data_IF_225408488330
#
_entry.id   IF_225408488330
#
_cell.length_a   1.000
_cell.length_b   1.000
_cell.length_c   1.000
_cell.angle_alpha   90.00
_cell.angle_beta   90.00
_cell.angle_gamma   90.00
#
_symmetry.space_group_name_H-M   'P 1'
#
loop_
_entity.id
_entity.type
_entity.pdbx_description
1 polymer ?
#
# COMPACT_ATOMS: atom_id res chain seq x y z
N UNK A 1 -29.80 -12.69 7.54
CA UNK A 1 -29.08 -11.18 7.65
C UNK A 1 -27.16 -11.77 7.00
N UNK A 2 -27.38 -10.46 5.44
CA UNK A 2 -26.19 -10.74 4.86
C UNK A 2 -25.63 -10.11 5.20
N UNK A 3 -23.88 -10.72 6.10
CA UNK A 3 -22.58 -10.20 6.87
C UNK A 3 -22.23 -9.57 5.39
N UNK A 4 -22.46 -8.29 5.49
CA UNK A 4 -21.40 -7.55 5.02
C UNK A 4 -19.82 -8.11 4.57
N UNK A 5 -19.89 -8.47 4.20
CA UNK A 5 -18.04 -9.10 4.10
C UNK A 5 -16.84 -7.90 3.79
N UNK A 6 -16.91 -7.55 5.27
CA UNK A 6 -15.79 -6.39 5.36
C UNK A 6 -14.25 -7.28 5.30
N UNK A 7 -14.45 -8.20 5.94
CA UNK A 7 -13.57 -8.91 6.76
C UNK A 7 -12.58 -9.35 6.08
N UNK A 8 -12.32 -9.45 4.41
CA UNK A 8 -11.79 -10.39 3.95
C UNK A 8 -11.14 -9.06 3.06
N UNK A 9 -11.44 -7.99 3.06
CA UNK A 9 -10.88 -6.71 2.09
C UNK A 9 -9.78 -6.28 3.69
N UNK A 10 -10.37 -6.28 4.74
CA UNK A 10 -9.40 -5.69 5.89
C UNK A 10 -8.33 -7.16 5.99
N UNK A 11 -8.79 -8.21 5.67
CA UNK A 11 -7.71 -9.25 5.94
C UNK A 11 -6.93 -9.08 5.02
N UNK A 12 -7.08 -9.00 3.75
CA UNK A 12 -5.78 -8.47 2.49
C UNK A 12 -5.05 -7.46 2.58
N UNK A 13 -5.64 -6.74 3.47
CA UNK A 13 -4.54 -5.42 3.99
C UNK A 13 -3.43 -5.72 5.14
N UNK A 14 -4.61 -6.43 5.73
CA UNK A 14 -3.10 -7.01 7.15
C UNK A 14 -2.38 -7.97 6.79
N UNK A 15 -2.42 -8.47 6.19
CA UNK A 15 -1.52 -9.89 5.93
C UNK A 15 -0.38 -9.19 5.40
N UNK A 16 -0.08 -8.15 4.25
CA UNK A 16 1.24 -8.08 3.33
C UNK A 16 1.65 -6.94 4.98
N UNK A 17 1.23 -6.28 5.91
CA UNK A 17 2.02 -5.34 6.88
C UNK A 17 2.41 -6.69 7.65
N UNK A 18 1.79 -7.46 8.60
CA UNK A 18 2.14 -8.36 8.64
C UNK A 18 3.24 -9.42 8.66
N UNK A 19 3.48 -9.60 7.59
CA UNK A 19 4.53 -10.38 6.69
C UNK A 19 5.48 -8.35 6.71
N UNK A 20 5.34 -8.03 6.38
CA UNK A 20 6.66 -6.69 5.90
C UNK A 20 7.44 -6.63 7.72
N UNK A 21 5.82 -6.66 8.71
CA UNK A 21 6.58 -6.21 10.19
C UNK A 21 7.60 -7.94 10.61
N UNK A 22 7.42 -8.96 10.10
CA UNK A 22 7.90 -10.39 10.35
C UNK A 22 9.37 -10.28 9.95
N UNK A 23 9.47 -10.14 8.07
CA UNK A 23 10.95 -9.54 8.03
C UNK A 23 11.31 -8.58 8.17
N UNK A 24 11.34 -7.46 8.82
CA UNK A 24 11.79 -6.42 9.59
C UNK A 24 12.44 -6.76 10.64
N UNK A 25 11.58 -7.85 11.03
CA UNK A 25 12.22 -8.12 12.42
C UNK A 25 13.40 -8.92 12.35
N UNK A 26 13.21 -9.96 11.40
CA UNK A 26 14.15 -10.92 10.97
C UNK A 26 15.48 -10.20 10.44
N UNK A 27 15.18 -9.42 10.03
CA UNK A 27 16.82 -8.30 9.17
C UNK A 27 17.47 -7.49 10.00
N UNK A 28 16.05 -7.19 11.29
CA UNK A 28 17.03 -6.27 12.33
C UNK A 28 17.90 -7.43 13.54
N UNK A 29 17.12 -8.81 13.43
CA UNK A 29 18.07 -9.45 14.14
C UNK A 29 19.22 -9.93 13.54
N UNK A 30 19.02 -9.97 12.24
CA UNK A 30 20.41 -10.73 11.97
C UNK A 30 21.27 -9.32 11.06
N UNK A 31 21.08 -8.11 10.90
CA UNK A 31 22.18 -7.21 10.71
C UNK A 31 21.60 -5.76 11.49
N UNK A 32 22.54 -5.50 12.53
CA UNK A 32 22.43 -4.35 13.41
C UNK A 32 23.02 -3.27 12.43
N UNK A 33 23.84 -3.53 11.07
CA UNK A 33 24.61 -2.60 10.88
C UNK A 33 23.53 -1.67 9.01
N UNK A 34 22.66 -1.95 9.26
CA UNK A 34 22.06 -1.56 8.17
C UNK A 34 21.26 -0.01 8.19
N UNK A 35 22.23 1.74 8.78
CA UNK A 35 21.83 2.54 9.25
C UNK A 35 21.58 2.99 8.08
N UNK A 36 20.08 3.42 7.69
CA UNK A 36 19.74 4.58 6.49
C UNK A 36 19.53 5.97 6.53
N UNK A 37 20.92 6.02 7.40
CA UNK A 37 20.78 7.42 7.56
C UNK A 37 21.94 8.32 6.95
N UNK A 38 22.97 7.50 6.06
CA UNK A 38 23.45 8.77 5.37
C UNK A 38 22.93 9.41 4.11
N UNK A 39 22.26 8.30 3.56
CA UNK A 39 21.38 9.34 2.29
C UNK A 39 19.68 8.96 2.13
N UNK A 40 19.64 9.91 3.60
CA UNK A 40 17.93 10.08 3.70
C UNK A 40 17.42 11.21 2.80
N UNK A 41 17.87 12.18 2.43
CA UNK A 41 17.45 13.01 1.13
C UNK A 41 16.79 12.26 -0.37
N UNK A 42 18.00 11.42 -0.20
CA UNK A 42 17.80 10.85 -1.62
C UNK A 42 16.46 9.57 -1.17
N UNK A 43 16.56 9.08 -0.82
CA UNK A 43 15.59 8.26 0.56
C UNK A 43 14.12 8.70 0.20
N UNK A 44 14.32 9.53 0.98
CA UNK A 44 13.15 10.77 1.56
C UNK A 44 12.39 10.88 -0.04
N UNK A 45 12.76 11.32 -1.07
CA UNK A 45 12.75 11.95 -2.87
C UNK A 45 11.99 10.70 -3.12
N UNK A 46 12.82 9.38 -3.20
CA UNK A 46 12.77 8.37 -3.79
C UNK A 46 10.96 7.88 -3.75
N UNK A 47 10.86 7.49 -1.87
CA UNK A 47 9.74 6.97 -1.65
C UNK A 47 8.55 8.45 -1.92
N UNK A 48 8.88 9.04 -1.49
CA UNK A 48 7.90 10.29 -1.78
C UNK A 48 7.39 10.14 -3.27
N UNK A 49 8.41 10.67 -4.59
CA UNK A 49 8.05 9.97 -5.82
C UNK A 49 7.17 9.22 -6.08
N UNK A 50 7.36 7.04 -5.26
CA UNK A 50 6.92 6.28 -5.37
C UNK A 50 5.39 6.62 -5.17
N UNK A 51 5.30 7.00 -3.76
CA UNK A 51 4.27 7.28 -3.20
C UNK A 51 3.40 7.82 -3.79
N UNK A 52 3.72 9.11 -4.35
CA UNK A 52 2.78 9.90 -5.06
C UNK A 52 2.27 9.21 -6.43
N UNK A 53 3.17 9.36 -6.92
CA UNK A 53 3.28 8.13 -8.35
C UNK A 53 1.94 6.88 -8.59
N UNK A 54 2.38 6.70 -7.48
CA UNK A 54 1.07 5.57 -7.05
C UNK A 54 -0.14 5.50 -6.59
N UNK A 55 -0.31 6.50 -5.69
CA UNK A 55 -1.83 7.28 -5.49
C UNK A 55 -2.35 7.66 -6.96
N UNK A 56 -1.41 8.24 -8.17
CA UNK A 56 -2.37 8.20 -9.56
C UNK A 56 -2.62 7.39 -10.09
N UNK A 57 -2.07 6.34 -10.11
CA UNK A 57 -2.21 4.95 -10.19
C UNK A 57 -3.55 4.15 -9.53
N UNK A 58 -3.65 4.25 -8.68
CA UNK A 58 -4.85 3.76 -7.66
C UNK A 58 -5.45 4.58 -8.20
N UNK A 59 -5.72 5.65 -8.04
CA UNK A 59 -7.02 6.91 -8.56
C UNK A 59 -7.29 6.63 -9.75
N UNK A 60 -6.34 6.15 -11.22
CA UNK A 60 -6.96 5.83 -11.97
C UNK A 60 -7.25 4.48 -12.24
N UNK A 61 -7.40 3.44 -11.76
CA UNK A 61 -7.25 1.85 -10.96
C UNK A 61 -8.81 2.09 -10.78
N UNK A 62 -8.90 2.80 -9.52
CA UNK A 62 -10.38 3.24 -9.02
C UNK A 62 -11.82 3.69 -10.00
N UNK A 63 -11.26 4.49 -10.84
CA UNK A 63 -12.01 5.14 -11.68
C UNK A 63 -12.37 4.27 -13.11
N UNK A 64 -11.57 3.39 -13.11
CA UNK A 64 -11.38 2.28 -14.19
C UNK A 64 -12.37 1.30 -13.16
N UNK A 65 -12.22 0.87 -12.42
CA UNK A 65 -13.13 -0.06 -11.57
C UNK A 65 -14.40 0.13 -11.56
N UNK A 66 -14.98 1.47 -11.19
CA UNK A 66 -16.12 2.30 -11.12
C UNK A 66 -16.28 2.43 -12.49
N UNK A 67 -16.40 2.28 -13.48
CA UNK A 67 -16.45 2.96 -15.17
C UNK A 67 -17.12 2.11 -15.39
N UNK A 68 -16.22 0.62 -15.45
CA UNK A 68 -16.76 -0.77 -16.02
C UNK A 68 -18.28 -1.38 -15.51
N UNK A 69 -19.53 -0.42 -16.82
CA UNK A 69 -20.41 -1.30 -16.76
C UNK A 69 -20.46 -1.84 -17.39
N UNK A 70 -20.24 -3.61 -17.31
CA UNK A 70 -20.56 -4.61 -17.82
C UNK A 70 -21.48 -5.41 -17.17
N UNK A 71 -21.98 -6.49 -17.95
CA UNK A 71 -22.50 -7.82 -17.34
C UNK A 71 -21.68 -8.88 -16.27
N UNK A 72 -20.36 -8.52 -16.63
CA UNK A 72 -19.53 -9.28 -14.97
C UNK A 72 -19.35 -8.65 -14.10
N UNK A 73 -19.83 -7.15 -14.01
CA UNK A 73 -20.05 -6.49 -12.54
C UNK A 73 -21.14 -6.86 -11.98
N UNK A 74 -22.28 -7.52 -12.40
CA UNK A 74 -23.69 -8.03 -11.62
C UNK A 74 -23.22 -8.85 -10.98
N UNK A 75 -22.12 -9.79 -11.36
CA UNK A 75 -21.69 -11.16 -10.60
C UNK A 75 -20.88 -9.99 -9.66
N UNK A 76 -19.85 -9.66 -9.61
CA UNK A 76 -19.11 -9.40 -8.66
C UNK A 76 -19.57 -8.66 -7.61
N UNK A 77 -21.00 -7.73 -8.10
CA UNK A 77 -22.00 -6.82 -6.49
C UNK A 77 -22.26 -8.01 -6.24
N UNK A 78 -23.26 -9.14 -7.04
CA UNK A 78 -24.02 -10.26 -6.11
C UNK A 78 -23.11 -10.89 -5.15
N UNK A 79 -21.73 -10.80 -5.43
CA UNK A 79 -21.15 -11.58 -4.17
C UNK A 79 -20.35 -11.10 -3.04
N UNK A 80 -20.77 -9.78 -2.94
CA UNK A 80 -20.64 -8.76 -2.01
C UNK A 80 -18.46 -8.38 -1.92
N UNK A 81 -18.15 -9.25 -2.80
CA UNK A 81 -16.47 -8.74 -3.28
C UNK A 81 -16.25 -7.24 -3.59
N UNK A 82 -17.34 -6.55 -4.30
CA UNK A 82 -16.92 -5.35 -4.77
C UNK A 82 -16.72 -3.96 -3.79
N UNK A 83 -17.06 -4.72 -2.19
CA UNK A 83 -17.35 -3.90 -1.01
C UNK A 83 -15.59 -3.93 -0.33
N UNK A 84 -15.38 -5.45 -0.29
CA UNK A 84 -13.77 -5.67 -0.13
C UNK A 84 -13.17 -4.65 -0.93
N UNK A 85 -12.78 -5.01 -2.61
CA UNK A 85 -12.17 -4.32 -3.34
C UNK A 85 -11.93 -2.54 -3.01
N UNK A 86 -13.05 -2.17 -2.85
CA UNK A 86 -13.22 -0.63 -2.54
C UNK A 86 -12.45 -0.50 -1.29
N UNK A 87 -12.72 -1.26 -0.10
CA UNK A 87 -12.53 -0.65 1.27
C UNK A 87 -10.98 -1.36 0.75
N UNK A 88 -10.09 -2.13 0.41
CA UNK A 88 -8.45 -2.44 0.12
C UNK A 88 -8.11 -1.42 -0.65
N UNK A 89 -8.72 -0.33 -1.79
CA UNK A 89 -8.15 0.78 -2.23
C UNK A 89 -8.24 1.97 -1.53
N UNK A 90 -9.56 1.99 -0.67
CA UNK A 90 -9.43 3.59 0.56
C UNK A 90 -8.10 2.89 1.32
N UNK A 91 -8.25 1.99 1.85
CA UNK A 91 -7.09 1.29 3.20
C UNK A 91 -5.34 1.80 2.09
N UNK A 92 -5.38 1.28 1.16
CA UNK A 92 -3.91 1.36 0.61
C UNK A 92 -3.87 2.64 0.10
N UNK A 93 -4.38 3.70 0.15
CA UNK A 93 -4.86 5.18 -0.55
C UNK A 93 -4.10 5.76 0.82
N UNK A 94 -4.91 5.18 1.72
CA UNK A 94 -4.31 6.43 2.85
C UNK A 94 -2.80 6.08 3.28
N UNK A 95 -2.41 4.62 3.14
CA UNK A 95 -1.50 4.15 3.43
C UNK A 95 -0.06 4.78 2.87
N UNK A 96 -0.52 4.68 1.31
CA UNK A 96 0.55 5.47 0.55
C UNK A 96 0.43 6.90 0.88
N UNK A 97 -0.68 7.67 1.04
CA UNK A 97 -0.88 8.91 1.78
C UNK A 97 0.24 8.99 3.05
N UNK A 98 0.25 8.39 3.74
CA UNK A 98 1.46 8.33 5.18
C UNK A 98 2.64 8.14 4.44
N UNK A 99 3.11 7.35 3.52
CA UNK A 99 4.47 6.97 2.97
C UNK A 99 5.03 8.21 2.09
N UNK A 100 3.92 8.74 1.57
CA UNK A 100 4.68 10.25 0.80
C UNK A 100 4.50 11.14 1.80
N UNK A 101 3.73 11.50 3.08
CA UNK A 101 4.16 12.48 3.77
C UNK A 101 5.37 11.72 5.14
N UNK A 102 6.00 10.58 5.03
CA UNK A 102 6.96 10.25 5.46
C UNK A 102 8.31 10.19 4.74
N UNK A 103 8.24 10.35 3.87
CA UNK A 103 9.35 10.63 2.50
C UNK A 103 9.67 12.45 2.66
N UNK A 104 8.58 13.21 2.93
CA UNK A 104 9.01 14.72 2.99
C UNK A 104 9.44 14.80 4.22
N UNK A 105 8.71 13.93 5.37
CA UNK A 105 9.77 14.17 6.87
C UNK A 105 10.96 13.70 6.46
N UNK A 106 11.31 12.79 5.98
CA UNK A 106 12.73 12.48 5.93
C UNK A 106 13.59 13.83 5.26
N UNK A 107 13.29 13.97 4.08
CA UNK A 107 13.88 15.50 3.34
C UNK A 107 13.54 16.44 4.40
N UNK A 108 12.74 16.76 4.97
CA UNK A 108 12.62 17.81 6.21
C UNK A 108 13.08 18.25 7.01
N UNK A 109 13.43 16.47 7.50
CA UNK A 109 14.46 16.36 9.41
C UNK A 109 15.83 16.46 9.12
N UNK A 110 16.38 16.67 7.99
CA UNK A 110 17.76 16.85 7.53
C UNK A 110 18.67 17.33 8.46
N UNK A 111 18.26 18.11 9.52
CA UNK A 111 19.18 18.56 10.28
C UNK A 111 18.74 18.22 11.98
N UNK A 112 18.01 17.20 11.94
CA UNK A 112 17.24 16.76 13.30
C UNK A 112 17.28 15.20 13.57
N UNK A 113 17.63 14.14 12.87
CA UNK A 113 17.51 12.84 12.62
C UNK A 113 16.70 11.72 13.82
N UNK A 114 15.48 11.72 12.80
CA UNK A 114 14.26 10.77 13.67
C UNK A 114 14.83 9.29 13.12
N UNK A 115 15.70 8.42 14.20
CA UNK A 115 16.46 7.60 13.86
C UNK A 115 15.46 6.06 13.34
N UNK A 116 14.32 6.10 13.88
CA UNK A 116 13.34 5.26 13.44
C UNK A 116 12.75 5.62 11.71
N UNK A 117 12.57 6.61 11.25
CA UNK A 117 11.91 7.11 10.19
C UNK A 117 12.20 6.68 8.90
N UNK A 118 13.37 6.20 9.00
CA UNK A 118 13.89 5.36 7.84
C UNK A 118 13.49 4.19 7.44
N UNK A 119 13.94 3.21 8.24
CA UNK A 119 13.50 2.00 8.60
C UNK A 119 11.65 1.68 8.27
N UNK A 120 11.00 2.26 9.00
CA UNK A 120 9.78 2.27 8.89
C UNK A 120 8.69 2.96 7.47
N UNK A 121 9.49 4.17 7.05
CA UNK A 121 9.61 4.50 5.01
C UNK A 121 9.73 3.53 4.41
N UNK A 122 10.79 2.65 5.08
CA UNK A 122 11.23 0.96 4.33
C UNK A 122 10.40 0.20 4.18
N UNK A 123 9.92 -0.43 5.70
CA UNK A 123 8.93 -0.96 5.85
C UNK A 123 7.62 -0.70 4.93
N UNK A 124 6.97 0.24 5.28
CA UNK A 124 6.00 0.53 4.67
C UNK A 124 5.95 0.92 2.94
N UNK A 125 7.07 1.08 2.66
CA UNK A 125 6.56 1.47 1.14
C UNK A 125 7.09 -0.23 0.54
N UNK A 126 7.27 -1.13 0.88
CA UNK A 126 7.62 -2.75 0.89
C UNK A 126 6.10 -3.04 1.11
N UNK A 127 5.36 -2.67 1.98
CA UNK A 127 3.83 -3.21 2.06
C UNK A 127 3.00 -2.52 1.53
N UNK A 128 3.30 -0.99 1.04
CA UNK A 128 2.35 -0.45 -0.09
C UNK A 128 2.77 -1.28 -1.50
N UNK A 129 3.98 -1.66 -1.85
CA UNK A 129 3.92 -2.16 -3.02
C UNK A 129 3.42 -3.80 -3.09
N UNK A 130 3.36 -4.93 -1.82
CA UNK A 130 2.56 -5.79 -1.90
C UNK A 130 1.05 -5.33 -1.98
N UNK A 131 0.62 -4.97 -1.64
CA UNK A 131 -0.77 -4.32 -1.84
C UNK A 131 -1.68 -3.99 -3.03
N UNK A 132 0.01 -3.24 -3.94
CA UNK A 132 -0.93 -2.54 -5.22
C UNK A 132 -0.37 -3.85 -6.40
N UNK A 133 0.23 -4.58 -6.00
CA UNK A 133 0.13 -6.11 -6.50
C UNK A 133 -1.02 -6.60 -6.41
N UNK A 134 -1.53 -6.67 -5.44
CA UNK A 134 -2.73 -7.76 -4.88
C UNK A 134 -3.65 -6.73 -5.96
N UNK A 135 -3.96 -5.53 -5.62
CA UNK A 135 -4.76 -4.66 -6.56
C UNK A 135 -4.82 -4.87 -8.32
N UNK A 136 -3.54 -4.93 -8.51
CA UNK A 136 -3.57 -5.15 -9.78
C UNK A 136 -3.76 -6.56 -10.74
N UNK A 137 -3.57 -7.57 -9.40
CA UNK A 137 -3.97 -8.95 -9.81
C UNK A 137 -5.47 -8.98 -9.78
N UNK A 138 -5.98 -8.36 -9.09
CA UNK A 138 -7.68 -8.29 -8.96
C UNK A 138 -8.07 -7.39 -10.08
N UNK A 139 -7.64 -6.52 -10.52
CA UNK A 139 -7.90 -5.79 -11.70
C UNK A 139 -7.65 -6.55 -12.70
N UNK A 140 -6.45 -7.30 -13.33
CA UNK A 140 -6.48 -8.15 -14.43
C UNK A 140 -7.89 -9.36 -14.25
N UNK A 141 -8.04 -9.85 -13.57
CA UNK A 141 -8.58 -11.12 -13.42
C UNK A 141 -10.06 -10.39 -13.31
N UNK A 142 -10.56 -9.13 -13.48
CA UNK A 142 -11.93 -8.69 -13.40
C UNK A 142 -11.70 -8.21 -14.71
N UNK A 143 -10.69 -8.13 -15.94
CA UNK A 143 -11.00 -7.66 -17.14
C UNK A 143 -10.70 -8.67 -18.30
N UNK A 144 -9.98 -9.91 -17.70
CA UNK A 144 -10.51 -11.15 -18.51
C UNK A 144 -10.83 -12.53 -18.44
N UNK A 145 -12.37 -12.18 -17.30
CA UNK A 145 -13.59 -12.77 -17.48
C UNK A 145 -14.89 -12.35 -17.40
#
# INVERSE_FOLDING_TARGET
>A
MREHKIVPGVLLFALPILFTIVVYCIFRSLTSAISFTEHRDALGAAISSYAGTTIAILIAALTFVIGIRGKNMQKVKAYGYMTSVIILYALTFAELGIVFFMGLFLMATSKQPIALLPSLSIGLSASSMMHISIILFQLLKFSNK
#
